data_IF_678428239544
#
_entry.id   IF_678428239544
#
_cell.length_a   1.000
_cell.length_b   1.000
_cell.length_c   1.000
_cell.angle_alpha   90.00
_cell.angle_beta   90.00
_cell.angle_gamma   90.00
#
_symmetry.space_group_name_H-M   'P 1'
#
loop_
_entity.id
_entity.type
_entity.pdbx_description
1 polymer ?
#
# COMPACT_ATOMS: atom_id res chain seq x y z
N UNK A 1 -13.64 -33.52 29.53
CA UNK A 1 -14.08 -33.21 28.21
C UNK A 1 -14.89 -32.18 27.33
N UNK A 2 -15.29 -31.19 28.31
CA UNK A 2 -15.90 -29.44 27.69
C UNK A 2 -14.62 -28.79 27.73
N UNK A 3 -13.32 -29.16 27.69
CA UNK A 3 -11.66 -28.53 27.41
C UNK A 3 -11.74 -28.62 25.94
N UNK A 4 -12.10 -29.82 25.84
CA UNK A 4 -11.39 -30.01 24.35
C UNK A 4 -12.33 -28.98 23.34
N UNK A 5 -13.32 -29.15 23.42
CA UNK A 5 -14.36 -28.20 22.82
C UNK A 5 -14.49 -26.67 23.10
N UNK A 6 -14.25 -26.37 24.35
CA UNK A 6 -13.75 -24.94 24.58
C UNK A 6 -12.61 -24.31 24.09
N UNK A 7 -11.62 -25.11 23.74
CA UNK A 7 -10.10 -25.14 23.19
C UNK A 7 -10.68 -25.11 21.37
N UNK A 8 -11.15 -25.44 20.67
CA UNK A 8 -11.38 -25.63 19.51
C UNK A 8 -11.91 -24.50 19.38
N UNK A 9 -13.20 -24.12 20.15
CA UNK A 9 -13.80 -22.99 19.73
C UNK A 9 -13.64 -22.02 20.03
N UNK A 10 -12.52 -21.69 21.19
CA UNK A 10 -11.58 -20.68 21.55
C UNK A 10 -10.23 -20.72 20.29
N UNK A 11 -9.55 -21.51 19.67
CA UNK A 11 -8.80 -21.33 18.10
C UNK A 11 -9.65 -20.72 17.05
N UNK A 12 -11.16 -21.58 17.15
CA UNK A 12 -12.11 -21.29 16.32
C UNK A 12 -12.65 -19.05 16.11
N UNK A 13 -12.63 -18.70 17.67
CA UNK A 13 -12.63 -17.57 18.13
C UNK A 13 -11.44 -16.37 17.68
N UNK A 14 -10.25 -17.31 18.58
CA UNK A 14 -8.92 -16.51 18.05
C UNK A 14 -8.44 -16.33 16.89
N UNK A 15 -8.98 -17.31 15.80
CA UNK A 15 -8.61 -17.39 14.48
C UNK A 15 -9.52 -16.05 14.01
N UNK A 16 -10.49 -16.31 14.22
CA UNK A 16 -11.54 -15.21 13.61
C UNK A 16 -11.30 -13.92 14.21
N UNK A 17 -11.03 -13.73 15.31
CA UNK A 17 -10.29 -12.40 15.89
C UNK A 17 -9.20 -11.68 15.80
N UNK A 18 -7.97 -12.83 15.52
CA UNK A 18 -6.66 -12.74 14.67
C UNK A 18 -6.88 -12.17 13.47
N UNK A 19 -7.79 -12.79 12.66
CA UNK A 19 -8.66 -12.19 11.02
C UNK A 19 -8.75 -10.72 11.40
N UNK A 20 -9.43 -10.47 12.17
CA UNK A 20 -10.37 -9.29 12.55
C UNK A 20 -9.10 -8.20 13.01
N UNK A 21 -8.26 -8.70 13.28
CA UNK A 21 -7.35 -7.26 14.07
C UNK A 21 -5.74 -7.36 13.24
N UNK A 22 -5.03 -8.02 12.34
CA UNK A 22 -4.55 -7.95 11.64
C UNK A 22 -4.36 -8.18 10.63
N UNK A 23 -4.40 -7.39 9.27
CA UNK A 23 -3.76 -7.73 8.26
C UNK A 23 -2.84 -9.10 8.36
N UNK A 24 -2.88 -10.32 7.51
CA UNK A 24 -2.17 -11.23 8.50
C UNK A 24 -0.86 -10.79 7.27
N UNK A 25 0.32 -9.86 7.56
CA UNK A 25 1.51 -9.48 7.02
C UNK A 25 1.94 -11.38 7.08
N UNK A 26 1.39 -11.63 5.65
CA UNK A 26 2.34 -13.27 5.14
C UNK A 26 3.78 -12.96 5.21
N UNK A 27 4.64 -13.50 6.05
CA UNK A 27 5.79 -13.62 6.53
C UNK A 27 6.65 -13.99 5.39
N UNK A 28 7.28 -12.12 5.53
CA UNK A 28 8.13 -12.19 4.30
C UNK A 28 9.45 -12.83 4.92
N UNK A 29 9.50 -14.14 4.07
CA UNK A 29 11.07 -15.08 3.70
C UNK A 29 12.09 -14.44 4.21
N UNK A 30 12.66 -14.86 5.19
CA UNK A 30 13.53 -14.62 5.97
C UNK A 30 14.66 -14.24 4.96
N UNK A 31 14.81 -12.44 4.86
CA UNK A 31 16.26 -12.47 3.44
C UNK A 31 16.94 -11.67 5.16
N UNK A 32 18.15 -12.37 4.64
CA UNK A 32 19.18 -12.47 5.77
C UNK A 32 19.52 -11.11 6.00
N UNK A 33 20.50 -11.32 7.08
CA UNK A 33 20.32 -9.30 8.02
C UNK A 33 21.42 -8.63 7.61
N UNK A 34 21.56 -8.56 6.50
CA UNK A 34 22.65 -7.66 5.81
C UNK A 34 22.03 -6.28 4.57
N UNK A 35 20.87 -6.46 4.79
CA UNK A 35 20.27 -5.57 3.64
C UNK A 35 19.50 -4.48 4.73
N UNK A 36 18.96 -5.14 5.94
CA UNK A 36 18.14 -4.19 6.62
C UNK A 36 18.86 -3.52 7.50
N UNK A 37 19.94 -2.68 7.25
CA UNK A 37 20.67 -1.19 7.66
C UNK A 37 20.49 -0.42 6.74
N UNK A 38 20.15 -0.25 5.21
CA UNK A 38 20.17 0.53 4.26
C UNK A 38 18.20 0.83 3.68
N UNK A 39 17.74 0.59 4.56
CA UNK A 39 16.48 0.63 3.90
C UNK A 39 15.06 0.94 5.21
N UNK A 40 15.51 1.83 5.21
CA UNK A 40 14.44 2.85 6.17
C UNK A 40 14.51 3.95 5.41
N UNK A 41 14.28 4.00 3.89
CA UNK A 41 13.62 4.76 3.18
C UNK A 41 11.94 4.92 3.66
N UNK A 42 12.24 5.92 4.41
CA UNK A 42 10.82 6.61 4.81
C UNK A 42 9.40 6.31 3.71
N UNK A 43 9.27 5.81 3.24
CA UNK A 43 7.74 5.57 2.15
C UNK A 43 7.25 7.20 1.92
N UNK A 44 7.71 7.79 1.33
CA UNK A 44 7.11 9.43 0.83
C UNK A 44 5.41 8.87 0.60
N UNK A 45 4.33 9.68 1.72
CA UNK A 45 2.96 9.78 1.25
C UNK A 45 2.82 9.89 -0.14
N UNK A 46 1.91 9.04 -0.78
CA UNK A 46 1.52 9.61 -2.51
C UNK A 46 1.17 10.79 -2.67
N UNK A 47 0.52 11.16 -1.91
CA UNK A 47 -0.33 12.87 -1.34
C UNK A 47 0.52 13.90 -1.92
N UNK A 48 1.61 13.74 -0.93
CA UNK A 48 2.78 15.03 -1.72
C UNK A 48 3.03 14.98 -2.96
N UNK A 49 3.31 14.27 -3.67
CA UNK A 49 3.41 14.43 -5.00
C UNK A 49 2.37 15.49 -5.77
N UNK A 50 1.31 15.42 -6.10
CA UNK A 50 0.60 16.45 -6.58
C UNK A 50 0.76 17.78 -6.05
N UNK A 51 0.89 18.55 -4.71
CA UNK A 51 1.50 19.59 -4.41
C UNK A 51 2.69 20.04 -4.64
N UNK A 52 3.61 18.81 -5.15
CA UNK A 52 4.77 19.08 -5.65
C UNK A 52 5.04 19.77 -7.30
N UNK A 53 4.18 18.77 -7.85
CA UNK A 53 4.01 19.38 -9.52
C UNK A 53 3.44 20.64 -9.09
N UNK A 54 2.31 20.89 -8.71
CA UNK A 54 1.75 22.18 -8.46
C UNK A 54 2.95 23.56 -8.08
N UNK A 55 3.56 23.09 -7.14
CA UNK A 55 4.70 24.03 -6.86
C UNK A 55 5.63 24.20 -7.80
N UNK A 56 5.67 23.30 -8.44
CA UNK A 56 6.90 23.09 -9.92
C UNK A 56 5.97 24.17 -11.32
N UNK A 57 4.94 24.02 -11.40
CA UNK A 57 3.92 24.64 -12.31
C UNK A 57 3.92 25.85 -11.70
N UNK A 58 3.78 26.54 -10.80
CA UNK A 58 3.68 27.84 -9.94
C UNK A 58 4.75 28.55 -10.32
N UNK A 59 6.16 27.68 -9.82
CA UNK A 59 7.79 28.29 -10.02
C UNK A 59 7.90 28.82 -11.61
N UNK A 60 6.97 27.84 -12.54
CA UNK A 60 7.34 27.91 -13.95
C UNK A 60 6.60 29.34 -14.94
N UNK A 61 5.34 29.40 -14.20
CA UNK A 61 4.60 30.50 -14.03
C UNK A 61 5.30 31.86 -13.77
N UNK A 62 6.14 31.76 -13.18
CA UNK A 62 6.66 33.03 -12.31
C UNK A 62 7.89 32.88 -13.04
N UNK A 63 8.30 32.65 -14.66
CA UNK A 63 9.61 32.59 -15.24
C UNK A 63 10.59 32.05 -14.91
N UNK A 64 10.51 31.40 -13.84
CA UNK A 64 11.47 30.23 -13.37
C UNK A 64 11.80 28.66 -14.75
N UNK A 65 12.86 28.37 -15.26
CA UNK A 65 13.12 27.42 -15.87
C UNK A 65 13.29 25.98 -14.99
N UNK A 66 12.88 25.09 -15.76
CA UNK A 66 12.28 23.59 -15.20
C UNK A 66 13.75 23.39 -13.97
N UNK A 67 14.85 23.60 -14.30
CA UNK A 67 15.74 23.03 -13.17
C UNK A 67 15.98 24.25 -12.08
N UNK A 68 15.62 25.49 -12.17
CA UNK A 68 15.38 26.36 -11.15
C UNK A 68 14.41 26.12 -10.22
N UNK A 69 13.09 26.06 -10.81
CA UNK A 69 11.66 25.35 -10.18
C UNK A 69 12.12 24.49 -9.16
N UNK A 70 12.67 23.20 -9.95
CA UNK A 70 13.36 22.04 -8.96
C UNK A 70 14.61 22.27 -8.15
N UNK A 71 15.28 23.20 -8.09
CA UNK A 71 16.13 23.63 -7.28
C UNK A 71 15.44 24.08 -5.78
N UNK A 72 14.85 25.00 -6.28
CA UNK A 72 13.73 25.88 -5.31
C UNK A 72 13.01 24.56 -4.15
N UNK A 73 12.34 23.58 -4.48
CA UNK A 73 11.51 22.35 -3.71
C UNK A 73 12.96 22.31 -2.97
N UNK A 74 14.14 22.45 -2.77
CA UNK A 74 15.03 22.08 -1.74
C UNK A 74 14.64 22.90 -0.85
N UNK A 75 14.04 24.31 -0.99
CA UNK A 75 13.53 25.18 0.31
C UNK A 75 12.32 24.75 0.57
N UNK A 76 11.42 25.41 -0.73
CA UNK A 76 9.90 25.19 -0.15
C UNK A 76 8.84 23.61 -0.40
N UNK A 77 9.74 23.02 -0.89
CA UNK A 77 9.43 21.72 -0.72
C UNK A 77 8.62 20.64 0.58
N UNK A 78 7.99 19.59 0.28
CA UNK A 78 7.76 19.42 1.65
C UNK A 78 9.31 18.35 2.03
N UNK A 79 9.32 18.05 3.34
CA UNK A 79 10.32 17.78 4.07
C UNK A 79 11.03 16.30 4.25
N UNK A 80 10.13 15.71 3.49
CA UNK A 80 10.34 14.21 3.50
C UNK A 80 11.31 13.72 1.80
N UNK A 81 11.14 14.92 1.04
CA UNK A 81 11.40 15.38 -0.31
C UNK A 81 12.58 16.06 -0.70
N UNK A 82 13.33 16.81 0.43
CA UNK A 82 14.20 17.88 0.55
C UNK A 82 15.22 17.54 0.35
N UNK A 83 15.89 16.12 0.81
CA UNK A 83 17.00 15.38 0.79
C UNK A 83 17.24 14.98 -0.71
N UNK A 84 16.53 14.56 -1.68
CA UNK A 84 16.28 13.98 -2.39
C UNK A 84 16.92 14.88 -3.85
N UNK A 85 15.51 16.09 -3.61
CA UNK A 85 16.23 17.61 -4.15
C UNK A 85 17.19 18.40 -3.65
N UNK A 86 17.90 17.98 -2.90
CA UNK A 86 19.44 18.39 -2.44
C UNK A 86 20.18 17.98 -3.62
N UNK A 87 20.21 16.33 -3.40
CA UNK A 87 21.13 15.78 -4.20
C UNK A 87 20.97 16.00 -5.90
N UNK A 88 19.61 16.25 -6.29
CA UNK A 88 19.90 16.57 -7.41
C UNK A 88 20.43 18.08 -8.30
N UNK A 89 20.02 18.98 -6.90
CA UNK A 89 20.63 20.40 -7.21
C UNK A 89 22.04 20.00 -7.17
N UNK A 90 22.54 19.74 -6.46
CA UNK A 90 24.25 19.42 -6.23
C UNK A 90 24.92 18.60 -7.82
N UNK A 91 24.01 17.41 -8.11
CA UNK A 91 24.41 17.18 -8.82
C UNK A 91 24.23 17.78 -10.49
N UNK A 92 23.30 18.89 -10.68
CA UNK A 92 23.03 19.17 -11.61
C UNK A 92 24.55 20.74 -11.85
N UNK A 93 24.59 21.64 -10.51
CA UNK A 93 25.37 22.34 -10.15
C UNK A 93 27.12 21.58 -10.40
N UNK A 94 27.18 20.55 -10.09
CA UNK A 94 28.54 20.11 -10.90
C UNK A 94 28.76 19.94 -11.75
N UNK A 95 27.95 19.21 -12.30
CA UNK A 95 27.70 18.55 -14.33
C UNK A 95 27.16 19.25 -15.10
N UNK A 96 26.27 20.25 -14.40
CA UNK A 96 25.37 21.19 -15.65
C UNK A 96 24.65 19.97 -16.21
N UNK A 97 24.28 18.22 -15.90
CA UNK A 97 23.44 17.55 -16.60
C UNK A 97 22.33 17.32 -15.42
N UNK A 98 20.94 18.01 -16.04
CA UNK A 98 19.83 18.23 -15.09
C UNK A 98 19.31 16.69 -15.26
N UNK A 99 18.93 16.17 -16.07
CA UNK A 99 18.80 14.24 -16.42
C UNK A 99 19.33 13.60 -15.53
N UNK A 100 20.67 13.55 -15.46
CA UNK A 100 21.54 13.00 -14.27
C UNK A 100 20.45 13.36 -13.03
N UNK A 101 21.05 14.84 -12.50
CA UNK A 101 19.99 15.27 -11.47
C UNK A 101 18.57 14.25 -11.05
N UNK A 102 17.71 14.08 -11.97
CA UNK A 102 16.42 14.07 -11.81
C UNK A 102 16.56 12.21 -11.30
N UNK A 103 17.11 11.74 -11.87
CA UNK A 103 17.50 9.97 -11.50
C UNK A 103 18.00 10.14 -10.45
N UNK A 104 18.40 10.69 -9.77
CA UNK A 104 19.05 10.15 -8.31
C UNK A 104 17.85 10.51 -7.61
N UNK A 105 16.96 11.59 -7.75
CA UNK A 105 15.69 11.71 -7.10
C UNK A 105 15.05 10.14 -7.00
N UNK A 106 14.91 9.13 -8.13
CA UNK A 106 14.48 8.38 -8.25
C UNK A 106 15.14 6.99 -7.74
N UNK A 107 16.20 6.93 -7.38
CA UNK A 107 16.96 5.67 -7.14
C UNK A 107 17.21 6.06 -5.32
N UNK A 108 16.89 7.48 -5.15
CA UNK A 108 17.50 7.75 -3.42
C UNK A 108 15.83 7.72 -3.11
N UNK A 109 15.07 7.48 -3.79
CA UNK A 109 13.66 7.63 -3.09
C UNK A 109 12.97 5.63 -3.16
N UNK A 110 13.50 5.47 -4.15
CA UNK A 110 12.51 3.94 -4.59
C UNK A 110 11.40 3.83 -4.44
N UNK A 111 10.65 4.71 -5.12
CA UNK A 111 9.14 4.90 -5.25
C UNK A 111 8.34 5.17 -6.51
N UNK A 112 7.56 4.43 -6.93
CA UNK A 112 7.23 4.19 -7.89
C UNK A 112 6.41 5.65 -8.53
N UNK A 113 6.12 6.52 -7.61
CA UNK A 113 5.68 8.30 -7.93
C UNK A 113 6.67 9.17 -7.73
N UNK A 114 7.71 8.52 -7.23
CA UNK A 114 9.24 9.61 -7.50
C UNK A 114 9.71 8.90 -9.52
N UNK A 115 9.72 7.88 -9.35
CA UNK A 115 9.80 7.27 -10.98
C UNK A 115 9.19 7.89 -11.77
N UNK A 116 7.49 7.64 -11.82
CA UNK A 116 6.83 8.77 -12.81
C UNK A 116 6.92 10.37 -12.43
N UNK A 117 7.17 10.87 -11.32
CA UNK A 117 7.54 12.25 -11.38
C UNK A 117 8.92 12.45 -12.23
N UNK A 118 9.90 11.92 -11.72
CA UNK A 118 10.95 11.92 -12.60
C UNK A 118 11.27 11.66 -14.66
N UNK A 119 9.98 10.65 -14.87
CA UNK A 119 10.46 10.28 -16.38
C UNK A 119 9.66 11.38 -16.51
N UNK A 120 8.49 12.12 -16.17
CA UNK A 120 7.18 13.03 -16.75
C UNK A 120 7.80 14.62 -16.71
N UNK A 121 9.12 14.47 -15.73
CA UNK A 121 10.19 15.96 -15.81
C UNK A 121 11.15 15.90 -17.04
N UNK A 122 11.16 14.45 -17.23
CA UNK A 122 12.59 14.36 -18.17
C UNK A 122 11.92 14.63 -19.58
N UNK A 123 10.88 14.33 -19.80
CA UNK A 123 10.13 14.45 -20.91
C UNK A 123 9.50 16.06 -20.99
N UNK A 124 9.29 16.44 -20.20
CA UNK A 124 8.87 17.93 -19.99
C UNK A 124 10.04 18.86 -19.97
N UNK A 125 11.56 18.43 -19.90
CA UNK A 125 12.69 18.75 -20.32
C UNK A 125 12.76 19.20 -21.60
N UNK A 126 12.85 17.90 -22.23
CA UNK A 126 13.37 17.42 -23.62
C UNK A 126 12.33 18.50 -24.40
N UNK A 127 10.42 18.11 -24.31
CA UNK A 127 9.93 19.19 -24.82
C UNK A 127 9.90 20.69 -24.98
N UNK A 128 10.01 21.59 -24.15
CA UNK A 128 10.45 22.04 -23.35
C UNK A 128 9.60 23.53 -23.46
N UNK A 129 9.52 24.61 -23.51
CA UNK A 129 8.85 25.75 -24.34
C UNK A 129 7.53 26.47 -23.24
N UNK A 130 6.94 26.86 -23.74
CA UNK A 130 5.92 27.89 -23.55
C UNK A 130 4.77 26.86 -22.28
N UNK A 131 4.77 25.42 -23.48
CA UNK A 131 3.15 24.76 -22.96
C UNK A 131 4.08 24.34 -21.39
N UNK A 132 5.04 23.70 -21.15
CA UNK A 132 5.27 22.94 -19.72
C UNK A 132 4.58 23.73 -18.59
N UNK A 133 4.13 24.50 -17.96
CA UNK A 133 2.88 25.15 -17.30
C UNK A 133 1.68 24.40 -17.24
N UNK A 134 1.24 24.42 -18.58
CA UNK A 134 0.09 23.51 -18.72
C UNK A 134 0.65 21.95 -18.29
N UNK A 135 1.79 21.23 -18.94
CA UNK A 135 1.89 19.78 -18.94
C UNK A 135 1.68 19.48 -17.71
N UNK A 136 2.74 20.54 -16.80
CA UNK A 136 2.67 20.16 -15.49
C UNK A 136 1.57 20.33 -14.35
N UNK A 137 0.57 20.62 -15.12
CA UNK A 137 -0.68 21.40 -14.21
C UNK A 137 -1.56 19.90 -15.05
N UNK A 138 -1.62 19.22 -16.24
CA UNK A 138 -2.37 17.86 -16.38
C UNK A 138 -1.86 17.13 -15.11
N UNK A 139 -0.08 16.84 -15.33
CA UNK A 139 0.32 16.14 -14.44
C UNK A 139 -0.39 15.86 -12.91
N UNK A 140 -0.29 17.10 -12.51
CA UNK A 140 -1.19 17.25 -11.13
C UNK A 140 -2.47 16.83 -11.22
N UNK A 141 -3.24 17.13 -11.78
CA UNK A 141 -4.34 16.81 -12.18
C UNK A 141 -4.93 15.68 -12.00
N UNK A 142 -3.87 14.33 -12.86
CA UNK A 142 -3.53 12.88 -13.42
C UNK A 142 -3.48 12.65 -12.21
N UNK A 143 -2.27 13.01 -11.27
CA UNK A 143 -1.93 12.39 -9.99
C UNK A 143 -2.85 12.85 -8.90
N UNK A 144 -3.43 13.65 -8.67
CA UNK A 144 -4.93 13.73 -7.77
C UNK A 144 -5.84 12.56 -8.36
N UNK A 145 -6.26 12.44 -9.71
CA UNK A 145 -7.43 11.71 -9.64
C UNK A 145 -6.95 10.21 -9.34
N UNK A 146 -5.37 9.63 -9.87
CA UNK A 146 -5.41 8.81 -9.66
C UNK A 146 -5.38 8.31 -7.66
N UNK A 147 -4.75 9.34 -6.95
CA UNK A 147 -5.07 9.07 -5.33
C UNK A 147 -6.71 8.87 -5.03
N UNK A 148 -7.31 9.71 -6.02
CA UNK A 148 -9.01 9.80 -5.60
C UNK A 148 -9.39 8.04 -6.00
N UNK A 149 -9.31 7.82 -7.08
CA UNK A 149 -10.04 6.28 -7.90
C UNK A 149 -8.91 4.95 -7.15
N UNK A 150 -8.04 5.63 -6.82
CA UNK A 150 -6.84 4.74 -5.36
C UNK A 150 -7.64 4.10 -4.34
N UNK A 151 -7.69 5.27 -3.59
CA UNK A 151 -9.21 5.51 -2.53
C UNK A 151 -10.35 4.53 -2.40
N UNK A 152 -10.56 4.87 -4.06
CA UNK A 152 -12.00 4.47 -3.98
C UNK A 152 -11.96 2.42 -3.98
N UNK A 153 -11.07 2.30 -4.94
CA UNK A 153 -10.88 1.03 -4.78
C UNK A 153 -10.42 0.58 -3.28
N UNK A 154 -9.40 1.14 -3.00
CA UNK A 154 -9.47 0.37 -0.83
C UNK A 154 -10.86 0.51 -0.62
N UNK A 155 -11.43 1.85 -0.32
CA UNK A 155 -12.76 1.49 0.24
C UNK A 155 -14.26 0.43 -0.16
N UNK A 156 -13.90 0.67 -1.48
CA UNK A 156 -14.81 -0.62 -1.92
C UNK A 156 -14.65 -1.96 -1.54
N UNK A 157 -12.76 -2.41 -2.05
CA UNK A 157 -12.28 -3.29 -1.02
C UNK A 157 -12.37 -3.74 0.34
N UNK A 158 -12.16 -2.67 1.02
CA UNK A 158 -12.63 -2.91 2.35
C UNK A 158 -13.87 -3.22 2.84
N UNK A 159 -15.00 -3.20 2.07
CA UNK A 159 -16.39 -3.58 2.35
C UNK A 159 -16.61 -5.01 2.05
N UNK A 160 -15.66 -5.89 1.06
CA UNK A 160 -15.64 -6.98 0.79
C UNK A 160 -14.59 -7.84 1.50
N UNK A 161 -13.86 -6.98 1.62
CA UNK A 161 -13.18 -7.94 3.31
C UNK A 161 -13.61 -8.14 4.61
N UNK A 162 -14.09 -6.91 5.04
CA UNK A 162 -14.95 -7.10 6.12
C UNK A 162 -16.37 -7.79 5.53
N UNK A 163 -16.99 -8.38 5.10
CA UNK A 163 -18.25 -9.18 4.85
C UNK A 163 -18.01 -10.70 4.67
N UNK A 164 -16.49 -10.77 3.94
CA UNK A 164 -16.11 -12.21 4.45
C UNK A 164 -15.79 -12.56 5.41
N UNK A 165 -15.20 -11.97 6.41
CA UNK A 165 -14.85 -11.78 7.75
C UNK A 165 -16.03 -12.19 8.52
N UNK A 166 -17.53 -11.53 8.42
CA UNK A 166 -18.62 -11.95 8.82
C UNK A 166 -19.10 -12.79 8.81
N UNK A 167 -18.76 -13.43 6.84
CA UNK A 167 -19.19 -14.59 6.50
C UNK A 167 -18.57 -15.84 7.16
N UNK A 168 -17.45 -15.83 7.53
CA UNK A 168 -16.81 -16.79 8.00
C UNK A 168 -17.03 -16.52 9.58
N UNK A 169 -16.88 -15.74 10.30
CA UNK A 169 -16.93 -15.50 11.80
C UNK A 169 -18.96 -16.44 11.71
N UNK A 170 -19.72 -15.91 11.09
CA UNK A 170 -20.97 -16.59 11.28
C UNK A 170 -21.34 -17.92 11.63
N UNK A 171 -21.24 -18.90 10.72
CA UNK A 171 -21.30 -20.66 11.45
C UNK A 171 -20.73 -20.81 13.09
N UNK A 172 -19.52 -19.92 13.14
CA UNK A 172 -19.02 -19.97 14.61
C UNK A 172 -19.65 -19.48 15.55
N UNK A 173 -20.29 -18.35 15.40
CA UNK A 173 -21.09 -17.95 15.83
C UNK A 173 -22.72 -18.44 16.65
N UNK A 174 -23.10 -19.11 15.39
CA UNK A 174 -24.20 -20.21 15.23
C UNK A 174 -23.87 -21.21 15.82
N UNK A 175 -22.58 -22.01 15.61
CA UNK A 175 -22.51 -23.37 16.48
C UNK A 175 -22.22 -22.46 18.09
N UNK A 176 -21.86 -21.75 17.85
CA UNK A 176 -21.48 -21.97 19.88
C UNK A 176 -22.60 -21.44 20.56
N UNK A 177 -23.71 -20.11 20.08
CA UNK A 177 -25.44 -20.30 20.23
C UNK A 177 -25.72 -21.79 20.49
N UNK A 178 -25.77 -22.55 19.91
CA UNK A 178 -26.46 -23.85 19.59
C UNK A 178 -25.66 -25.00 21.18
N UNK A 179 -24.74 -24.87 21.26
CA UNK A 179 -23.57 -25.38 21.97
C UNK A 179 -24.39 -25.53 23.45
N UNK A 180 -25.53 -24.30 22.76
CA UNK A 180 -25.52 -23.78 24.73
C UNK A 180 -27.05 -25.12 25.06
N UNK A 181 -27.44 -25.23 24.17
CA UNK A 181 -28.37 -26.71 24.35
C UNK A 181 -27.86 -28.02 24.77
N UNK A 182 -27.96 -28.78 25.56
CA UNK A 182 -27.83 -29.81 26.29
C UNK A 182 -27.88 -30.67 25.16
N UNK A 183 -28.66 -30.63 24.68
CA UNK A 183 -29.50 -31.61 23.08
C UNK A 183 -28.16 -31.42 21.81
N UNK A 184 -28.05 -30.45 21.45
CA UNK A 184 -26.67 -29.65 20.31
C UNK A 184 -25.42 -30.29 20.75
N UNK A 185 -25.13 -30.03 22.37
CA UNK A 185 -23.46 -30.47 22.97
C UNK A 185 -23.46 -31.23 22.56
N UNK A 186 -24.13 -32.36 23.28
CA UNK A 186 -24.38 -34.05 23.03
C UNK A 186 -24.02 -34.13 21.36
N UNK A 187 -24.37 -33.96 20.44
CA UNK A 187 -23.97 -33.98 19.65
C UNK A 187 -22.66 -33.29 18.38
N UNK A 188 -22.34 -32.82 19.10
CA UNK A 188 -20.95 -31.91 18.77
C UNK A 188 -19.99 -32.65 19.56
N UNK A 189 -19.81 -32.80 20.95
CA UNK A 189 -19.40 -33.70 21.37
C UNK A 189 -18.95 -35.30 20.79
N UNK A 190 -20.22 -35.91 19.96
CA UNK A 190 -19.26 -37.13 19.43
C UNK A 190 -18.55 -36.97 18.29
N UNK A 191 -18.32 -38.11 18.25
CA UNK A 191 -16.83 -38.10 17.43
C UNK A 191 -17.47 -37.71 16.00
N UNK A 192 -18.89 -38.21 15.49
CA UNK A 192 -18.88 -37.43 14.49
C UNK A 192 -19.06 -36.24 14.03
N UNK A 193 -19.28 -35.44 15.29
CA UNK A 193 -19.85 -33.77 15.42
C UNK A 193 -18.24 -33.14 15.46
N UNK A 194 -17.31 -33.92 16.02
CA UNK A 194 -15.97 -33.42 15.76
C UNK A 194 -15.71 -33.67 14.62
N UNK A 195 -15.69 -34.58 14.17
CA UNK A 195 -14.75 -34.72 12.82
C UNK A 195 -15.73 -33.53 11.87
N UNK A 196 -17.25 -33.46 11.16
CA UNK A 196 -17.58 -32.50 10.73
C UNK A 196 -17.13 -31.08 11.43
N UNK A 197 -17.09 -30.23 12.83
CA UNK A 197 -16.75 -29.66 12.93
C UNK A 197 -15.41 -29.04 12.60
N UNK A 198 -14.24 -29.71 12.34
CA UNK A 198 -12.59 -30.04 11.58
C UNK A 198 -12.96 -29.64 10.22
N UNK A 199 -13.86 -30.47 9.82
CA UNK A 199 -13.96 -30.23 8.08
C UNK A 199 -14.31 -28.55 7.84
N UNK A 200 -15.31 -28.15 8.21
CA UNK A 200 -15.97 -27.36 8.38
C UNK A 200 -14.75 -26.54 8.81
N UNK A 201 -14.06 -26.88 9.77
CA UNK A 201 -12.84 -25.44 10.34
C UNK A 201 -12.23 -25.72 9.13
N UNK A 202 -11.61 -26.36 8.83
CA UNK A 202 -10.30 -26.24 7.30
C UNK A 202 -11.34 -25.85 6.07
N UNK A 203 -12.36 -25.73 5.96
CA UNK A 203 -12.83 -25.53 4.71
C UNK A 203 -13.46 -23.70 5.17
N UNK A 204 -13.50 -23.40 6.16
CA UNK A 204 -13.23 -21.86 6.77
C UNK A 204 -12.59 -21.24 6.38
N UNK A 205 -11.04 -21.79 6.60
CA UNK A 205 -9.69 -21.59 6.71
C UNK A 205 -9.06 -21.07 5.08
N UNK A 206 -9.73 -22.12 4.52
CA UNK A 206 -9.38 -22.26 2.82
C UNK A 206 -10.00 -20.92 2.23
N UNK A 207 -11.52 -20.97 2.59
CA UNK A 207 -12.04 -19.60 1.48
C UNK A 207 -11.58 -18.82 2.19
N UNK A 208 -11.57 -18.32 3.23
CA UNK A 208 -10.61 -17.13 4.28
C UNK A 208 -9.47 -16.82 3.42
N UNK A 209 -8.57 -17.67 3.42
CA UNK A 209 -7.44 -17.79 2.54
C UNK A 209 -7.54 -17.33 1.19
N UNK A 210 -8.77 -18.26 0.76
CA UNK A 210 -8.56 -17.89 -0.99
C UNK A 210 -9.09 -16.43 -1.51
N UNK A 211 -10.15 -15.91 -0.65
CA UNK A 211 -10.62 -14.44 -0.65
C UNK A 211 -9.44 -13.36 -0.43
N UNK A 212 -8.78 -13.23 0.61
CA UNK A 212 -7.54 -12.97 0.87
C UNK A 212 -6.49 -12.43 -0.17
N UNK A 213 -6.47 -13.67 -1.03
CA UNK A 213 -5.59 -13.55 -2.29
C UNK A 213 -6.24 -13.10 -3.27
N UNK A 214 -7.66 -13.20 -3.31
CA UNK A 214 -8.30 -12.55 -4.77
C UNK A 214 -8.47 -10.97 -3.90
N UNK A 215 -8.10 -11.10 -3.04
CA UNK A 215 -8.36 -9.29 -2.41
C UNK A 215 -7.30 -8.43 -2.34
N UNK A 216 -6.02 -9.06 -2.65
CA UNK A 216 -4.86 -8.55 -3.00
C UNK A 216 -4.67 -8.13 -4.19
N UNK A 217 -4.25 -6.40 -3.70
CA UNK A 217 -4.09 -5.14 -4.95
C UNK A 217 -2.72 -5.33 -5.28
N UNK A 218 -2.78 -5.00 -7.09
CA UNK A 218 -1.79 -5.26 -7.28
C UNK A 218 -0.52 -4.28 -6.99
N UNK A 219 0.62 -4.32 -6.97
CA UNK A 219 1.62 -3.25 -6.08
C UNK A 219 2.86 -2.55 -7.61
N UNK A 220 1.73 -1.69 -7.27
CA UNK A 220 2.86 -0.86 -8.60
C UNK A 220 4.37 -1.15 -8.60
N UNK A 221 4.67 -1.53 -9.84
CA UNK A 221 5.98 -1.77 -10.49
C UNK A 221 6.49 -0.66 -11.11
N UNK A 222 7.68 -0.47 -10.70
CA UNK A 222 8.94 0.77 -10.70
C UNK A 222 8.89 0.45 -11.80
N UNK A 223 8.84 1.96 -12.23
CA UNK A 223 9.67 2.45 -13.90
C UNK A 223 11.36 1.98 -14.61
N UNK A 224 11.62 2.98 -13.45
CA UNK A 224 13.16 3.02 -13.37
C UNK A 224 14.38 2.09 -12.88
N UNK A 225 13.92 0.86 -12.52
CA UNK A 225 14.52 -0.02 -11.82
C UNK A 225 15.76 -0.43 -12.70
#
# INVERSE_FOLDING_TARGET
MGLIVGLLSAIGIILAWGAIREPMKLRKFKMTGRQKLLAKTKKVPAELWPDVVDDLASAIRAGLSLPQAVIELCNSGPEQLRAAFQLCRDQYQATGDFNAGLNLIAKNLEDPQADKFVASLQIAHEVGGADLGVLLRTLSEVMREELVLRGEIVARQSWTVNGAKLAVAAPWVTALVLSTRETAANVYMSASGIRMLAICAIVSVLAYVAMMKIAELPTEKRLLA
#
